data_IF_337613041495
#
_entry.id   IF_337613041495
#
_cell.length_a   1.000
_cell.length_b   1.000
_cell.length_c   1.000
_cell.angle_alpha   90.00
_cell.angle_beta   90.00
_cell.angle_gamma   90.00
#
_symmetry.space_group_name_H-M   'P 1'
#
loop_
_entity.id
_entity.type
_entity.pdbx_description
1 polymer ?
#
# COMPACT_ATOMS: atom_id res chain seq x y z
N UNK A 1 6.92 -22.74 -15.35
CA UNK A 1 7.14 -23.66 -13.85
C UNK A 1 7.62 -22.69 -12.87
N UNK A 2 8.50 -21.76 -13.07
CA UNK A 2 8.69 -20.77 -11.94
C UNK A 2 7.37 -19.90 -12.21
N UNK A 3 6.19 -19.95 -11.54
CA UNK A 3 5.23 -19.41 -11.01
C UNK A 3 6.38 -18.70 -9.40
N UNK A 4 6.36 -17.30 -9.44
CA UNK A 4 6.64 -16.83 -8.22
C UNK A 4 8.71 -16.27 -8.08
N UNK A 5 8.87 -16.01 -9.09
CA UNK A 5 9.97 -15.13 -8.01
C UNK A 5 10.19 -14.52 -7.19
N UNK A 6 9.91 -14.85 -5.83
CA UNK A 6 10.09 -13.86 -4.81
C UNK A 6 8.70 -14.63 -3.61
N UNK A 7 8.98 -15.70 -3.88
CA UNK A 7 8.56 -17.10 -3.16
C UNK A 7 9.50 -17.40 -1.74
N UNK A 8 9.52 -16.72 -0.87
CA UNK A 8 10.38 -16.98 0.26
C UNK A 8 10.02 -17.61 1.27
N UNK A 9 10.65 -18.32 1.85
CA UNK A 9 9.94 -19.09 2.94
C UNK A 9 10.76 -18.07 4.52
N UNK A 10 10.05 -17.57 5.00
CA UNK A 10 10.48 -17.16 6.05
C UNK A 10 11.78 -17.46 6.74
N UNK A 11 12.96 -17.17 7.03
CA UNK A 11 13.91 -17.34 7.89
C UNK A 11 13.28 -17.11 9.70
N UNK A 12 13.95 -18.24 10.47
CA UNK A 12 13.61 -18.09 11.92
C UNK A 12 13.83 -16.33 12.43
N UNK A 13 14.78 -15.95 12.08
CA UNK A 13 14.77 -14.48 12.01
C UNK A 13 13.74 -13.71 12.13
N UNK A 14 13.26 -13.32 9.94
CA UNK A 14 12.79 -12.98 9.94
C UNK A 14 10.76 -13.31 10.68
N UNK A 15 10.62 -14.74 10.94
CA UNK A 15 9.21 -15.05 11.91
C UNK A 15 9.71 -13.82 13.17
N UNK A 16 10.85 -14.12 14.02
CA UNK A 16 10.91 -13.59 15.69
C UNK A 16 10.80 -11.71 15.00
N UNK A 17 11.45 -11.16 13.94
CA UNK A 17 11.17 -9.67 13.74
C UNK A 17 9.67 -9.47 13.25
N UNK A 18 9.27 -10.40 12.76
CA UNK A 18 7.74 -10.30 12.42
C UNK A 18 6.98 -10.18 13.76
N UNK A 19 7.01 -11.37 14.72
CA UNK A 19 6.44 -11.29 16.20
C UNK A 19 6.88 -9.63 16.45
N UNK A 20 8.00 -9.55 17.04
CA UNK A 20 8.43 -8.01 17.46
C UNK A 20 7.63 -6.69 16.52
N UNK A 21 7.79 -6.91 15.46
CA UNK A 21 6.66 -6.23 14.66
C UNK A 21 5.12 -6.30 15.13
N UNK A 22 4.61 -7.22 15.60
CA UNK A 22 3.27 -7.24 16.15
C UNK A 22 3.17 -6.79 17.51
N UNK A 23 3.52 -6.84 18.13
CA UNK A 23 3.85 -6.62 19.23
C UNK A 23 4.48 -5.10 19.34
N UNK A 24 5.15 -4.42 18.88
CA UNK A 24 5.38 -3.00 18.55
C UNK A 24 3.91 -2.37 18.22
N UNK A 25 3.31 -2.61 17.14
CA UNK A 25 1.64 -2.37 17.03
C UNK A 25 0.51 -2.41 17.83
N UNK A 26 0.57 -3.71 18.79
CA UNK A 26 0.03 -4.20 19.73
C UNK A 26 0.19 -2.70 21.25
N UNK A 27 1.53 -2.43 21.28
CA UNK A 27 2.09 -1.61 22.71
C UNK A 27 1.34 0.05 22.20
N UNK A 28 1.40 0.14 21.01
CA UNK A 28 1.02 1.41 20.64
C UNK A 28 -0.25 1.87 20.29
N UNK A 29 -0.86 0.58 19.80
CA UNK A 29 -2.03 0.60 19.76
C UNK A 29 -3.04 0.57 21.30
N UNK A 30 -2.54 -0.16 22.39
CA UNK A 30 -2.77 0.30 23.78
C UNK A 30 -2.36 1.23 24.27
N UNK A 31 -1.31 1.61 23.92
CA UNK A 31 -1.07 3.20 24.27
C UNK A 31 -2.16 4.77 24.07
N UNK A 32 -2.82 4.19 22.86
CA UNK A 32 -3.37 5.03 21.92
C UNK A 32 -4.51 5.31 22.66
N UNK A 33 -5.31 3.69 22.66
CA UNK A 33 -6.50 3.48 23.45
C UNK A 33 -6.57 4.44 24.70
N UNK A 34 -5.88 5.06 25.80
CA UNK A 34 -5.31 5.03 27.17
C UNK A 34 -5.67 7.13 26.84
N UNK A 35 -5.38 7.55 25.68
CA UNK A 35 -4.88 8.75 25.66
C UNK A 35 -6.34 9.76 25.61
N UNK A 36 -6.48 10.81 26.60
CA UNK A 36 -7.03 11.70 26.77
C UNK A 36 -7.95 12.09 25.13
N UNK A 37 -8.89 12.32 25.08
CA UNK A 37 -9.61 12.84 23.81
C UNK A 37 -8.94 14.38 23.11
N UNK A 38 -8.15 14.63 24.26
CA UNK A 38 -7.30 16.47 24.28
C UNK A 38 -6.03 16.14 23.55
N UNK A 39 -5.50 14.79 22.96
CA UNK A 39 -4.38 14.32 22.22
C UNK A 39 -4.49 13.90 20.89
N UNK A 40 -5.51 13.96 20.35
CA UNK A 40 -5.90 14.03 19.39
C UNK A 40 -6.21 14.88 18.59
N UNK A 41 -5.93 16.37 19.05
CA UNK A 41 -6.87 17.50 18.57
C UNK A 41 -6.20 19.07 18.61
N UNK A 42 -4.99 18.88 18.95
CA UNK A 42 -4.30 19.92 19.21
C UNK A 42 -4.21 20.96 17.94
N UNK A 43 -4.35 21.94 18.89
CA UNK A 43 -4.22 23.43 17.83
C UNK A 43 -2.66 23.77 16.70
N UNK A 44 -2.12 22.13 17.19
CA UNK A 44 -0.58 22.64 16.94
C UNK A 44 -0.55 22.51 15.41
N UNK A 45 0.13 22.91 14.51
CA UNK A 45 0.51 22.43 13.07
C UNK A 45 1.90 23.02 13.10
N UNK A 46 2.51 22.02 11.78
CA UNK A 46 3.87 21.94 11.29
C UNK A 46 4.12 22.24 10.26
N UNK A 47 4.67 22.72 9.34
CA UNK A 47 5.03 23.27 8.23
C UNK A 47 6.70 22.64 7.58
N UNK A 48 6.71 22.31 6.44
CA UNK A 48 7.61 22.11 5.84
C UNK A 48 7.72 22.62 4.30
N UNK A 49 8.76 22.93 3.99
CA UNK A 49 9.20 23.17 2.60
C UNK A 49 8.94 22.75 1.58
N UNK A 50 7.83 22.95 0.16
CA UNK A 50 7.22 22.56 -0.66
C UNK A 50 5.86 20.97 -0.29
N UNK A 51 5.76 20.98 0.92
CA UNK A 51 4.79 20.17 1.64
C UNK A 51 4.09 21.22 2.11
N UNK A 52 3.72 22.46 2.51
CA UNK A 52 3.03 22.80 3.71
C UNK A 52 2.47 22.72 4.51
N UNK A 53 1.39 22.42 5.40
CA UNK A 53 1.83 22.41 6.87
C UNK A 53 0.86 20.66 7.09
N UNK A 54 1.20 20.74 7.86
CA UNK A 54 0.61 19.70 8.87
C UNK A 54 -0.18 19.92 10.33
N UNK A 55 -1.56 19.41 10.47
CA UNK A 55 -1.75 20.07 11.70
C UNK A 55 -2.86 18.29 12.53
N UNK A 56 -3.17 17.97 13.42
CA UNK A 56 -3.82 16.96 14.19
C UNK A 56 -5.45 17.53 13.99
N UNK A 57 -5.92 18.13 12.63
CA UNK A 57 -6.75 18.39 12.25
C UNK A 57 -6.71 17.75 10.86
N UNK A 58 -7.83 17.13 10.82
CA UNK A 58 -8.72 16.86 9.08
C UNK A 58 -7.95 15.53 8.75
N UNK A 59 -8.40 15.65 7.42
CA UNK A 59 -8.33 14.57 6.70
C UNK A 59 -6.77 14.59 5.86
N UNK A 60 -6.07 15.44 5.80
CA UNK A 60 -4.23 15.59 5.02
C UNK A 60 -3.31 14.90 6.55
N UNK A 61 -3.60 14.64 7.52
CA UNK A 61 -2.40 14.30 8.64
C UNK A 61 -3.24 13.21 9.73
N UNK A 62 -2.36 12.85 10.35
CA UNK A 62 -2.77 11.79 11.39
C UNK A 62 -2.86 12.11 12.41
N UNK A 63 -3.97 11.54 13.39
CA UNK A 63 -4.90 12.92 14.59
C UNK A 63 -4.15 12.65 15.83
N UNK A 64 -2.83 11.65 15.86
CA UNK A 64 -2.35 10.83 17.26
C UNK A 64 -1.05 11.75 16.96
N UNK A 65 -0.10 12.13 16.47
CA UNK A 65 0.89 12.94 16.58
C UNK A 65 1.44 13.49 14.97
N UNK A 66 1.80 14.88 15.16
CA UNK A 66 2.32 15.50 14.08
C UNK A 66 4.00 14.62 13.24
N UNK A 67 3.96 14.36 12.31
CA UNK A 67 4.95 13.81 11.47
C UNK A 67 6.32 14.30 11.86
N UNK A 68 7.17 13.63 12.00
CA UNK A 68 8.70 14.38 11.73
C UNK A 68 9.14 14.94 10.91
N UNK A 69 10.16 15.58 10.99
CA UNK A 69 10.85 16.30 9.32
C UNK A 69 11.13 15.82 8.35
N UNK A 70 10.89 16.02 7.12
CA UNK A 70 11.49 15.31 5.93
C UNK A 70 13.34 14.95 5.85
N UNK A 71 14.12 15.41 6.88
CA UNK A 71 15.27 15.11 7.38
C UNK A 71 15.74 14.54 8.01
N UNK A 72 14.69 14.31 9.01
CA UNK A 72 14.62 13.11 9.92
C UNK A 72 14.23 11.63 9.28
N UNK A 73 13.04 12.21 8.34
CA UNK A 73 12.24 10.58 7.30
C UNK A 73 13.23 10.31 6.21
N UNK A 74 14.09 10.86 5.44
CA UNK A 74 14.97 10.73 4.74
C UNK A 74 14.27 10.13 3.50
N UNK A 75 13.27 10.20 3.20
CA UNK A 75 12.43 9.80 2.09
C UNK A 75 13.18 9.88 0.57
N UNK A 76 13.45 8.17 0.42
CA UNK A 76 14.35 8.51 -1.11
C UNK A 76 12.90 7.71 -2.04
N UNK A 77 13.22 8.19 -3.16
CA UNK A 77 12.39 8.09 -4.58
C UNK A 77 13.53 7.66 -5.37
N UNK A 78 13.37 6.16 -5.77
CA UNK A 78 14.92 5.77 -6.13
C UNK A 78 13.96 4.88 -7.85
N UNK A 79 14.03 5.82 -8.82
CA UNK A 79 13.44 5.52 -9.81
C UNK A 79 14.41 4.48 -10.93
N UNK A 80 13.29 3.49 -11.01
CA UNK A 80 14.13 2.69 -12.29
C UNK A 80 13.22 2.50 -13.51
N UNK A 81 14.19 1.89 -14.15
CA UNK A 81 13.00 1.72 -15.85
C UNK A 81 14.07 0.62 -16.53
N UNK A 82 13.33 0.37 -17.64
CA UNK A 82 14.13 -0.61 -18.32
C UNK A 82 15.26 -0.05 -18.74
N UNK A 83 16.20 0.23 -18.98
CA UNK A 83 17.56 1.28 -19.21
C UNK A 83 18.04 1.17 -17.60
N UNK A 84 17.94 1.47 -16.46
CA UNK A 84 18.10 1.46 -15.09
C UNK A 84 17.97 0.44 -14.04
N UNK A 85 17.49 -0.80 -14.47
CA UNK A 85 17.10 -1.70 -13.37
C UNK A 85 17.85 -2.10 -12.04
N UNK A 86 19.17 -1.53 -11.96
CA UNK A 86 19.49 -2.24 -11.46
C UNK A 86 20.28 -0.83 -10.39
N UNK A 87 20.21 -0.05 -10.89
CA UNK A 87 21.12 1.14 -9.93
C UNK A 87 19.86 2.47 -10.57
N UNK A 88 19.17 3.05 -9.29
CA UNK A 88 18.60 3.97 -9.71
C UNK A 88 18.78 5.20 -9.65
N UNK A 89 18.02 6.31 -10.05
CA UNK A 89 18.22 7.43 -10.22
C UNK A 89 17.28 8.15 -9.28
N UNK A 90 18.19 8.75 -8.41
CA UNK A 90 17.31 9.30 -7.00
C UNK A 90 16.78 10.94 -7.34
N UNK A 91 15.07 11.11 -7.31
CA UNK A 91 14.69 11.67 -7.65
C UNK A 91 14.63 12.85 -6.01
N UNK A 92 14.30 13.97 -6.52
CA UNK A 92 14.57 15.33 -5.19
C UNK A 92 12.73 15.73 -5.69
N UNK A 93 12.27 15.76 -4.71
CA UNK A 93 11.02 16.70 -4.94
C UNK A 93 11.01 18.16 -4.85
N UNK A 94 12.52 18.40 -4.31
CA UNK A 94 12.42 19.97 -4.10
C UNK A 94 13.61 20.88 -4.52
N UNK A 95 14.35 19.45 -5.72
CA UNK A 95 14.88 19.94 -6.50
C UNK A 95 14.77 20.02 -8.48
N UNK A 96 14.07 20.67 -9.16
CA UNK A 96 13.52 20.96 -10.07
C UNK A 96 14.64 20.12 -11.15
N UNK A 97 15.74 20.63 -10.93
CA UNK A 97 17.19 19.78 -11.77
C UNK A 97 16.96 18.41 -11.89
N UNK A 98 16.87 17.85 -10.20
CA UNK A 98 16.77 16.84 -10.34
C UNK A 98 15.70 15.41 -11.14
N UNK A 99 14.98 16.44 -11.69
CA UNK A 99 13.53 15.81 -12.37
C UNK A 99 13.65 15.80 -14.07
N UNK A 100 14.83 16.12 -14.58
CA UNK A 100 14.87 16.33 -15.67
C UNK A 100 15.66 15.24 -16.32
N UNK A 101 15.08 14.08 -16.03
CA UNK A 101 15.68 12.78 -16.70
C UNK A 101 15.43 12.01 -17.57
N UNK A 102 15.84 11.58 -18.46
CA UNK A 102 15.76 10.86 -19.63
C UNK A 102 14.20 9.92 -19.65
N UNK A 103 14.45 9.29 -18.45
CA UNK A 103 13.00 8.29 -18.32
C UNK A 103 11.70 8.85 -19.01
N UNK A 104 11.60 9.99 -18.52
CA UNK A 104 10.27 10.66 -18.69
C UNK A 104 10.03 11.52 -19.75
N UNK A 105 11.32 10.91 -21.31
CA UNK A 105 11.22 11.71 -22.52
C UNK A 105 10.01 10.93 -23.31
N UNK A 106 9.17 9.92 -22.70
CA UNK A 106 7.74 9.09 -23.68
C UNK A 106 6.92 9.01 -22.79
N UNK A 107 5.61 9.37 -23.03
CA UNK A 107 4.91 9.05 -22.05
C UNK A 107 4.57 7.45 -21.54
N UNK A 108 4.71 7.08 -20.63
CA UNK A 108 4.67 6.07 -19.99
C UNK A 108 4.00 5.69 -18.66
N UNK A 109 3.86 4.54 -18.06
CA UNK A 109 3.11 4.34 -16.62
C UNK A 109 4.18 4.90 -15.46
N UNK A 110 3.85 5.50 -14.76
CA UNK A 110 4.12 5.30 -13.71
C UNK A 110 4.22 5.31 -12.53
N UNK A 111 4.29 3.95 -11.96
CA UNK A 111 3.98 3.37 -10.29
C UNK A 111 5.27 3.32 -9.50
N UNK A 112 4.81 3.96 -7.97
CA UNK A 112 5.20 3.82 -7.35
C UNK A 112 5.18 2.55 -6.34
N UNK A 113 6.01 2.28 -5.80
CA UNK A 113 6.05 1.02 -4.64
C UNK A 113 6.59 1.49 -3.20
N UNK A 114 5.39 1.40 -2.06
CA UNK A 114 5.77 1.91 -0.91
C UNK A 114 5.71 1.16 0.03
N UNK A 115 6.64 0.46 1.05
CA UNK A 115 7.21 -0.35 1.60
C UNK A 115 6.05 0.23 3.09
N UNK A 116 6.15 -0.71 4.13
CA UNK A 116 5.68 -0.79 5.17
C UNK A 116 6.35 -0.51 6.49
N UNK A 117 5.70 -0.63 7.71
CA UNK A 117 6.64 -0.42 9.27
C UNK A 117 7.67 -1.18 9.10
N UNK A 118 8.78 -0.77 9.99
CA UNK A 118 10.17 -1.89 9.86
C UNK A 118 10.66 -2.13 8.42
N UNK A 119 10.33 -1.99 7.92
CA UNK A 119 10.48 -1.93 6.02
C UNK A 119 11.85 -1.05 5.32
N UNK A 120 12.19 -1.30 4.56
CA UNK A 120 12.85 -0.34 3.54
C UNK A 120 12.57 -0.29 1.78
N UNK A 121 12.80 0.55 1.51
CA UNK A 121 13.18 0.18 -0.17
C UNK A 121 14.16 -0.59 -1.03
N UNK A 122 14.54 -1.11 -0.30
CA UNK A 122 15.44 -2.69 -0.99
C UNK A 122 15.43 -3.76 -0.55
N UNK A 123 14.18 -3.91 -0.18
CA UNK A 123 13.49 -5.23 0.26
C UNK A 123 13.57 -5.57 -0.76
N UNK A 124 13.58 -6.83 -0.54
CA UNK A 124 13.92 -8.02 -1.44
C UNK A 124 12.38 -8.34 -2.34
N UNK A 125 11.06 -8.26 -1.79
CA UNK A 125 10.08 -7.98 -2.58
C UNK A 125 9.82 -6.71 -3.39
N UNK A 126 10.22 -5.91 -2.97
CA UNK A 126 10.05 -4.11 -3.54
C UNK A 126 10.61 -4.16 -4.88
N UNK A 127 12.36 -4.85 -4.66
CA UNK A 127 13.15 -5.46 -6.20
C UNK A 127 12.23 -6.34 -6.88
N UNK A 128 11.71 -6.90 -6.29
CA UNK A 128 11.08 -8.06 -7.59
C UNK A 128 9.70 -7.44 -8.04
N UNK A 129 9.04 -6.73 -6.94
CA UNK A 129 8.25 -6.24 -7.71
C UNK A 129 8.02 -5.29 -8.96
N UNK A 130 8.82 -4.02 -8.16
CA UNK A 130 9.68 -3.71 -9.34
C UNK A 130 9.79 -4.68 -10.72
N UNK A 131 10.89 -5.37 -10.90
CA UNK A 131 10.95 -6.54 -12.22
C UNK A 131 9.64 -6.68 -12.72
N UNK A 132 8.82 -7.29 -11.53
CA UNK A 132 7.85 -7.69 -12.49
C UNK A 132 6.89 -6.87 -13.23
N UNK A 133 6.93 -5.49 -12.52
CA UNK A 133 6.38 -4.08 -13.83
C UNK A 133 7.16 -4.02 -14.72
N UNK A 134 8.56 -4.14 -14.96
CA UNK A 134 9.44 -3.70 -15.99
C UNK A 134 9.53 -4.73 -16.79
N UNK A 135 9.00 -5.82 -16.59
CA UNK A 135 9.18 -7.04 -17.92
C UNK A 135 7.34 -7.23 -18.29
N UNK A 136 6.60 -6.90 -17.56
CA UNK A 136 5.17 -6.82 -17.69
C UNK A 136 4.38 -5.65 -18.60
N UNK A 137 5.23 -4.43 -19.05
CA UNK A 137 5.68 -3.46 -19.42
C UNK A 137 6.42 -2.03 -19.10
N UNK A 138 6.64 -1.40 -20.15
CA UNK A 138 7.43 -0.34 -20.52
C UNK A 138 6.76 0.86 -19.41
N UNK A 139 7.11 0.70 -18.36
CA UNK A 139 6.81 1.48 -16.77
C UNK A 139 7.90 1.94 -16.52
N UNK A 140 8.12 3.23 -16.22
CA UNK A 140 8.98 3.72 -14.76
C UNK A 140 8.02 3.30 -13.36
N UNK A 141 9.22 3.01 -12.47
CA UNK A 141 9.12 2.34 -11.45
C UNK A 141 9.58 3.09 -10.11
N UNK A 142 9.29 3.73 -9.44
CA UNK A 142 9.72 4.57 -8.44
C UNK A 142 9.60 3.48 -6.94
N UNK A 143 10.72 2.91 -6.63
CA UNK A 143 10.35 2.60 -4.85
C UNK A 143 10.74 3.64 -3.73
N UNK A 144 10.15 3.41 -2.93
CA UNK A 144 9.48 4.75 -1.85
C UNK A 144 10.52 4.01 -0.97
N UNK A 145 11.96 4.31 -0.46
CA UNK A 145 12.59 4.00 0.58
C UNK A 145 12.01 5.28 2.53
N UNK A 146 11.49 5.28 2.89
CA UNK A 146 11.46 5.97 4.01
C UNK A 146 11.36 5.28 5.71
N UNK A 147 12.51 4.05 5.61
CA UNK A 147 12.70 3.40 6.45
C UNK A 147 13.03 4.10 7.89
N UNK A 148 14.01 5.46 7.52
CA UNK A 148 13.99 5.76 9.21
C UNK A 148 12.46 6.87 9.00
N UNK A 149 11.80 6.80 8.98
CA UNK A 149 10.31 7.38 9.18
C UNK A 149 9.77 5.69 9.97
N UNK A 150 10.20 4.81 9.64
CA UNK A 150 9.55 4.26 10.14
C UNK A 150 9.88 2.70 11.03
N UNK A 151 10.95 2.84 11.94
CA UNK A 151 11.65 2.16 12.58
C UNK A 151 10.90 1.73 13.42
N UNK A 152 11.31 0.06 13.67
CA UNK A 152 10.61 -0.67 15.15
C UNK A 152 11.69 0.03 16.08
N UNK A 153 10.90 0.25 17.18
CA UNK A 153 9.65 0.07 17.94
C UNK A 153 8.19 1.34 17.92
N UNK A 154 8.89 2.56 16.97
CA UNK A 154 8.52 3.69 16.97
C UNK A 154 6.85 3.53 16.21
N UNK A 155 5.85 2.77 16.22
CA UNK A 155 4.94 2.32 15.78
C UNK A 155 3.70 3.79 15.10
N UNK A 156 3.99 4.68 16.58
CA UNK A 156 2.72 5.62 16.55
C UNK A 156 3.23 7.02 15.51
N UNK A 157 4.50 7.08 15.43
CA UNK A 157 5.96 8.22 14.86
C UNK A 157 5.84 7.59 13.53
N UNK A 158 5.76 6.14 13.22
CA UNK A 158 5.66 5.75 12.09
C UNK A 158 4.34 6.35 11.09
N UNK A 159 3.05 5.82 12.14
CA UNK A 159 1.97 6.28 11.30
C UNK A 159 1.75 7.80 11.04
N UNK A 160 2.03 8.43 11.94
CA UNK A 160 1.93 10.20 11.55
C UNK A 160 2.47 10.28 10.45
N UNK A 161 4.37 9.64 10.75
CA UNK A 161 4.61 10.24 9.07
C UNK A 161 4.36 9.79 7.53
N UNK A 162 3.51 8.55 7.69
CA UNK A 162 2.27 8.32 6.75
C UNK A 162 2.27 9.06 5.80
N UNK A 163 1.54 10.70 6.78
CA UNK A 163 1.04 11.44 6.14
C UNK A 163 1.83 12.53 5.27
N UNK A 164 3.30 12.60 5.93
CA UNK A 164 4.58 13.53 5.46
C UNK A 164 4.88 12.88 4.12
N UNK A 165 5.39 11.51 3.82
CA UNK A 165 6.01 10.70 3.17
C UNK A 165 4.35 10.90 1.65
N UNK A 166 3.34 10.77 2.22
CA UNK A 166 2.72 10.93 1.15
C UNK A 166 2.65 12.52 0.55
N UNK A 167 2.85 13.14 1.25
CA UNK A 167 2.52 14.95 0.70
C UNK A 167 4.12 14.87 -0.14
N UNK A 168 4.94 14.24 0.11
CA UNK A 168 6.26 14.07 -1.01
C UNK A 168 5.91 13.34 -2.40
N UNK A 169 5.38 12.51 -1.97
CA UNK A 169 4.84 11.74 -2.89
C UNK A 169 3.85 12.57 -4.08
N UNK A 170 2.89 13.30 -3.56
CA UNK A 170 2.50 14.26 -3.91
C UNK A 170 2.64 15.26 -4.77
N UNK A 171 3.71 16.03 -3.91
CA UNK A 171 4.80 17.13 -4.53
C UNK A 171 5.28 16.18 -5.40
N UNK A 172 6.20 15.50 -5.73
CA UNK A 172 7.20 14.93 -6.71
C UNK A 172 6.44 14.67 -7.81
N UNK A 173 4.83 13.77 -7.76
CA UNK A 173 4.12 13.87 -9.06
C UNK A 173 3.60 15.34 -9.74
N UNK A 174 3.22 15.75 -8.52
CA UNK A 174 3.20 17.70 -8.94
C UNK A 174 3.80 17.80 -9.90
N UNK A 175 5.16 18.03 -9.62
CA UNK A 175 6.71 18.86 -10.18
C UNK A 175 7.05 17.64 -11.52
N UNK A 176 6.74 16.67 -11.21
CA UNK A 176 6.74 15.85 -12.51
C UNK A 176 5.90 16.09 -13.53
N UNK A 177 4.84 16.16 -13.42
CA UNK A 177 3.62 16.44 -13.93
C UNK A 177 4.07 17.57 -14.51
N UNK A 178 4.47 18.88 -14.06
CA UNK A 178 5.08 20.36 -14.46
C UNK A 178 5.86 20.15 -15.30
N UNK A 179 6.89 19.54 -14.90
CA UNK A 179 8.29 19.39 -15.72
C UNK A 179 7.95 18.56 -17.33
N UNK A 180 7.39 17.81 -17.29
CA UNK A 180 7.09 16.88 -17.87
C UNK A 180 5.70 16.36 -18.75
N UNK A 181 4.65 17.69 -19.41
CA UNK A 181 3.59 18.05 -19.28
C UNK A 181 2.51 16.97 -20.43
N UNK A 182 3.27 16.80 -21.10
CA UNK A 182 3.25 15.80 -22.53
C UNK A 182 2.97 13.77 -21.47
N UNK A 183 4.26 13.97 -21.15
CA UNK A 183 4.80 12.36 -20.57
C UNK A 183 4.50 11.78 -19.05
N UNK A 184 4.26 12.55 -18.38
CA UNK A 184 4.03 12.53 -16.84
C UNK A 184 2.33 12.95 -16.78
N UNK A 185 1.54 11.67 -17.12
CA UNK A 185 -0.02 11.89 -16.81
C UNK A 185 -0.53 11.47 -15.68
N UNK A 186 -1.15 12.03 -14.90
CA UNK A 186 -1.56 11.93 -13.90
C UNK A 186 -2.37 10.60 -12.96
N UNK A 187 -3.81 10.57 -14.30
CA UNK A 187 -4.01 9.42 -14.30
C UNK A 187 -3.93 7.90 -15.23
N UNK A 188 -2.30 8.06 -15.18
CA UNK A 188 -1.11 6.73 -15.83
C UNK A 188 -0.65 6.72 -14.41
N UNK A 189 -0.70 7.36 -12.97
CA UNK A 189 0.44 7.01 -11.97
C UNK A 189 -0.84 6.19 -11.33
N UNK A 190 0.58 5.02 -10.82
CA UNK A 190 -0.18 3.81 -9.88
C UNK A 190 0.79 4.17 -8.68
N UNK A 191 0.06 3.96 -7.70
CA UNK A 191 0.54 3.74 -6.41
C UNK A 191 0.42 2.70 -5.60
N UNK A 192 1.23 1.61 -5.31
CA UNK A 192 0.89 0.05 -4.94
C UNK A 192 1.67 0.61 -3.43
N UNK A 193 0.63 0.33 -2.37
CA UNK A 193 1.25 0.45 -1.41
C UNK A 193 0.86 -0.78 0.02
N UNK A 194 1.98 -1.37 0.99
CA UNK A 194 2.13 -1.98 1.62
C UNK A 194 1.75 -1.70 3.27
N UNK A 195 0.98 -2.04 3.67
CA UNK A 195 0.54 -2.09 5.40
C UNK A 195 0.66 -0.20 5.87
N UNK A 196 1.34 0.28 6.73
CA UNK A 196 1.30 1.89 6.50
C UNK A 196 1.88 2.50 5.13
N UNK A 197 2.55 1.65 4.05
CA UNK A 197 2.77 2.51 2.39
C UNK A 197 1.23 2.95 2.12
N UNK A 198 0.34 1.74 2.37
CA UNK A 198 -1.13 2.04 1.93
C UNK A 198 -1.56 3.10 2.27
N UNK A 199 -1.36 3.62 3.30
CA UNK A 199 -1.62 4.37 3.89
C UNK A 199 -0.93 5.81 3.64
N UNK A 200 0.17 5.69 3.42
CA UNK A 200 1.46 6.73 2.36
C UNK A 200 0.62 6.96 1.31
N UNK A 201 -0.06 6.27 0.82
CA UNK A 201 -0.72 6.24 -0.97
C UNK A 201 -1.74 7.41 -1.02
N UNK A 202 -3.06 6.65 0.24
CA UNK A 202 -3.85 7.44 0.52
C UNK A 202 -3.86 9.03 0.24
N UNK A 203 -2.62 8.90 1.50
CA UNK A 203 -2.43 10.53 1.92
C UNK A 203 -1.68 11.45 0.65
N UNK A 204 -1.24 10.78 -0.24
CA UNK A 204 -0.57 11.14 -1.56
C UNK A 204 -1.43 11.28 -2.13
N UNK A 205 -2.19 10.38 -2.99
CA UNK A 205 -3.60 10.92 -3.53
C UNK A 205 -4.78 12.00 -3.27
N UNK A 206 -5.09 11.85 -2.19
CA UNK A 206 -5.96 12.85 -1.16
C UNK A 206 -5.21 14.82 -1.17
N UNK A 207 -3.69 14.64 -1.08
CA UNK A 207 -2.99 15.45 -1.23
C UNK A 207 -2.60 16.20 -2.68
N UNK A 208 -2.64 15.60 -3.47
CA UNK A 208 -2.25 15.72 -5.03
C UNK A 208 -3.69 16.55 -5.06
N UNK A 209 -4.68 15.95 -5.05
CA UNK A 209 -6.06 16.14 -5.45
C UNK A 209 -6.35 17.55 -4.71
N UNK A 210 -6.38 17.44 -3.26
CA UNK A 210 -6.11 18.99 -2.83
C UNK A 210 -5.56 19.98 -3.72
N UNK A 211 -4.04 19.76 -3.81
CA UNK A 211 -3.37 21.00 -4.94
C UNK A 211 -3.66 21.06 -6.11
N UNK A 212 -3.54 19.87 -6.80
CA UNK A 212 -3.93 20.31 -8.28
C UNK A 212 -4.81 20.23 -8.80
N UNK A 213 -6.48 19.78 -8.28
CA UNK A 213 -7.35 19.78 -8.43
C UNK A 213 -7.91 18.00 -9.32
N UNK A 214 -7.11 17.38 -9.85
CA UNK A 214 -6.85 16.20 -10.04
C UNK A 214 -6.57 14.93 -9.35
N UNK A 215 -7.24 14.22 -10.38
CA UNK A 215 -6.77 12.34 -9.39
C UNK A 215 -5.58 12.06 -9.84
N UNK A 216 -4.76 11.19 -8.88
CA UNK A 216 -3.92 9.98 -9.71
C UNK A 216 -4.80 8.99 -10.09
N UNK A 217 -4.13 8.11 -10.82
CA UNK A 217 -5.16 6.93 -11.94
C UNK A 217 -5.39 5.61 -11.06
N UNK A 218 -4.47 5.30 -10.20
CA UNK A 218 -4.76 3.91 -9.37
C UNK A 218 -3.93 4.30 -8.06
N UNK A 219 -4.72 3.64 -6.78
CA UNK A 219 -4.10 3.33 -5.79
C UNK A 219 -4.65 1.42 -5.66
N UNK A 220 -3.53 0.53 -5.08
CA UNK A 220 -3.55 -0.45 -4.65
C UNK A 220 -3.15 -0.70 -3.21
N UNK A 221 -3.95 -0.82 -2.18
CA UNK A 221 -3.80 -1.15 -1.31
C UNK A 221 -3.39 -3.01 -0.61
N UNK A 222 -2.36 -3.23 -0.73
CA UNK A 222 -1.51 -4.16 0.03
C UNK A 222 -1.99 -4.66 1.58
N UNK A 223 -2.82 -5.11 2.31
CA UNK A 223 -3.21 -5.01 3.70
C UNK A 223 -3.40 -3.72 4.26
N UNK A 224 -3.87 -2.58 4.11
CA UNK A 224 -3.82 -1.73 4.72
C UNK A 224 -3.83 -1.61 5.94
N UNK A 225 -2.92 -1.23 6.67
CA UNK A 225 -2.84 -0.93 8.18
C UNK A 225 -3.66 -0.56 8.91
N UNK A 226 -4.50 -1.69 9.62
CA UNK A 226 -5.53 -0.88 10.55
C UNK A 226 -5.45 -0.18 11.62
N UNK A 227 -4.58 -0.58 12.61
CA UNK A 227 -4.20 0.31 13.75
C UNK A 227 -4.08 1.85 14.03
N UNK A 228 -4.15 2.25 14.62
CA UNK A 228 -4.47 3.83 14.64
C UNK A 228 -5.17 4.47 13.46
N UNK A 229 -5.27 4.11 12.27
CA UNK A 229 -5.66 4.07 11.02
C UNK A 229 -7.59 4.29 11.23
N UNK A 230 -7.94 2.78 10.78
CA UNK A 230 -9.45 2.17 10.71
C UNK A 230 -10.88 3.16 11.78
N UNK A 231 -10.30 3.43 12.69
CA UNK A 231 -10.95 3.83 14.10
C UNK A 231 -11.46 5.58 13.42
N UNK A 232 -10.29 6.09 13.10
CA UNK A 232 -10.47 7.28 13.20
C UNK A 232 -10.21 7.89 11.92
N UNK A 233 -10.68 7.69 10.99
CA UNK A 233 -10.99 8.17 9.53
C UNK A 233 -10.30 8.96 8.88
N UNK A 234 -8.48 8.50 9.05
CA UNK A 234 -7.55 9.50 7.92
C UNK A 234 -7.12 8.22 7.41
N UNK A 235 -7.22 6.94 6.61
CA UNK A 235 -6.90 5.92 6.66
C UNK A 235 -6.89 6.24 4.62
N UNK A 236 -6.81 5.36 3.76
CA UNK A 236 -6.86 5.35 2.30
C UNK A 236 -8.65 5.16 2.18
N UNK A 237 -8.73 5.49 1.07
CA UNK A 237 -10.13 5.70 0.80
C UNK A 237 -10.29 5.55 -0.75
N UNK A 238 -12.04 5.77 -1.05
CA UNK A 238 -11.85 5.41 -2.91
C UNK A 238 -11.93 6.70 -3.47
N UNK A 239 -11.67 8.03 -2.27
CA UNK A 239 -11.81 9.06 -3.27
C UNK A 239 -10.70 9.67 -3.45
N UNK A 240 -9.55 9.03 -2.94
CA UNK A 240 -8.04 9.10 -2.99
C UNK A 240 -7.23 9.29 -4.64
N UNK A 241 -8.42 8.53 -5.65
CA UNK A 241 -7.88 8.25 -6.78
C UNK A 241 -9.01 7.95 -7.48
N UNK A 242 -8.72 7.83 -8.77
CA UNK A 242 -9.38 7.75 -9.33
C UNK A 242 -10.20 6.11 -9.74
N UNK A 243 -9.35 5.25 -9.24
CA UNK A 243 -9.22 3.57 -9.22
C UNK A 243 -8.52 3.64 -8.19
N UNK A 244 -9.46 2.49 -7.16
CA UNK A 244 -8.59 2.43 -5.45
C UNK A 244 -9.00 0.87 -5.18
N UNK A 245 -8.15 0.30 -4.93
CA UNK A 245 -8.51 -1.55 -4.82
C UNK A 245 -7.62 -1.69 -3.61
N UNK A 246 -8.25 -2.62 -2.64
CA UNK A 246 -7.91 -3.35 -1.71
C UNK A 246 -7.56 -4.70 -1.22
N UNK A 247 -6.26 -5.56 -1.38
CA UNK A 247 -6.50 -7.24 -1.18
C UNK A 247 -5.91 -7.27 0.69
N UNK A 248 -7.35 -7.70 1.25
CA UNK A 248 -6.97 -7.97 2.51
C UNK A 248 -6.95 -9.24 2.93
N UNK A 249 -5.44 -9.17 3.77
CA UNK A 249 -5.16 -10.87 3.96
C UNK A 249 -5.02 -11.22 5.21
N UNK A 250 -5.35 -10.34 6.18
CA UNK A 250 -5.06 -9.60 7.86
C UNK A 250 -5.98 -9.03 8.62
N UNK A 251 -7.41 -8.84 8.25
CA UNK A 251 -7.71 -8.40 8.50
C UNK A 251 -8.97 -8.17 9.19
N UNK A 252 -8.87 -7.64 10.88
CA UNK A 252 -9.36 -7.81 11.99
C UNK A 252 -9.08 -6.80 13.08
N UNK A 253 -9.19 -7.11 13.97
CA UNK A 253 -8.91 -6.01 15.24
C UNK A 253 -8.14 -6.83 16.48
N UNK A 254 -7.80 -8.25 16.48
CA UNK A 254 -6.86 -9.18 17.15
C UNK A 254 -5.48 -8.97 16.59
N UNK A 255 -4.89 -7.76 16.98
CA UNK A 255 -3.64 -7.90 16.96
C UNK A 255 -2.60 -9.46 16.96
N UNK A 256 -3.03 -9.97 18.29
CA UNK A 256 -2.21 -11.41 18.69
C UNK A 256 -2.55 -12.79 18.01
N UNK A 257 -3.45 -12.32 17.55
CA UNK A 257 -3.71 -13.08 16.03
C UNK A 257 -2.96 -12.84 14.44
N UNK A 258 -1.81 -11.87 14.36
CA UNK A 258 -1.35 -11.52 13.64
C UNK A 258 -2.66 -10.06 12.91
N UNK A 259 -4.01 -10.10 13.07
CA UNK A 259 -4.64 -9.59 12.11
C UNK A 259 -4.01 -8.14 12.16
N UNK A 260 -3.36 -7.56 11.20
CA UNK A 260 -2.81 -6.04 11.30
C UNK A 260 -3.62 -5.03 9.71
N UNK A 261 -4.16 -5.71 9.36
CA UNK A 261 -5.29 -4.66 8.28
C UNK A 261 -6.18 -4.95 8.54
N UNK A 262 -6.96 -3.49 7.98
CA UNK A 262 -8.28 -3.14 7.39
C UNK A 262 -8.71 -3.81 7.34
N UNK A 263 -10.49 -4.09 8.13
CA UNK A 263 -11.19 -4.94 8.17
C UNK A 263 -12.65 -4.38 7.17
N UNK A 264 -12.76 -3.10 6.96
CA UNK A 264 -13.38 -2.33 6.44
C UNK A 264 -13.02 -2.06 5.26
N UNK A 265 -14.19 -2.45 4.05
CA UNK A 265 -13.59 -1.86 2.59
C UNK A 265 -13.45 -0.19 2.93
N UNK A 266 -12.49 -0.41 1.98
CA UNK A 266 -12.13 1.38 1.99
C UNK A 266 -12.03 1.72 0.01
N UNK A 267 -11.70 0.66 -0.88
CA UNK A 267 -11.23 1.30 -2.22
C UNK A 267 -13.02 0.57 -3.40
N UNK A 268 -12.78 0.81 -3.88
CA UNK A 268 -13.68 0.81 -5.42
C UNK A 268 -14.36 -0.49 -5.37
N UNK A 269 -13.08 -1.62 -5.43
CA UNK A 269 -13.16 -2.99 -5.04
C UNK A 269 -11.93 -3.45 -4.02
N UNK A 270 -12.27 -4.16 -3.05
CA UNK A 270 -12.06 -5.03 -1.61
C UNK A 270 -12.00 -6.36 -1.65
N UNK A 271 -11.05 -7.19 -1.68
CA UNK A 271 -10.71 -8.44 -2.45
C UNK A 271 -10.60 -8.66 -1.01
N UNK A 272 -11.09 -9.96 -0.60
CA UNK A 272 -10.49 -10.68 1.40
C UNK A 272 -10.11 -12.01 0.90
N UNK A 273 -9.47 -12.61 0.11
CA UNK A 273 -9.12 -14.07 -0.05
C UNK A 273 -9.08 -14.53 0.78
N UNK A 274 -9.80 -16.11 1.28
CA UNK A 274 -9.76 -16.26 2.16
C UNK A 274 -10.50 -16.43 3.02
N UNK A 275 -11.61 -15.31 3.20
CA UNK A 275 -12.00 -14.54 3.50
C UNK A 275 -11.74 -13.68 4.41
N UNK A 276 -10.24 -13.03 4.05
CA UNK A 276 -9.11 -12.39 4.01
C UNK A 276 -8.52 -11.69 5.51
N UNK A 277 -8.99 -12.68 6.48
CA UNK A 277 -8.06 -13.06 7.82
C UNK A 277 -6.93 -13.95 7.90
N UNK A 278 -7.41 -14.90 7.65
CA UNK A 278 -6.25 -16.20 8.04
C UNK A 278 -6.39 -16.90 6.56
N UNK A 279 -4.61 -16.96 6.47
CA UNK A 279 -4.12 -17.32 4.89
C UNK A 279 -3.77 -18.53 4.96
N UNK A 280 -3.99 -19.32 3.81
CA UNK A 280 -3.51 -20.73 3.84
C UNK A 280 -1.98 -20.87 3.41
N UNK A 281 -1.44 -21.53 4.25
CA UNK A 281 0.32 -21.47 4.45
C UNK A 281 0.64 -20.61 5.95
N UNK A 282 0.23 -20.15 6.55
CA UNK A 282 0.67 -19.09 7.05
C UNK A 282 0.56 -20.07 8.82
N UNK A 283 1.61 -20.48 9.07
CA UNK A 283 1.68 -20.84 10.45
C UNK A 283 1.31 -19.86 11.62
N UNK A 284 0.62 -20.15 12.76
CA UNK A 284 0.27 -19.76 13.72
C UNK A 284 1.19 -18.64 14.81
N UNK A 285 2.76 -19.02 14.40
CA UNK A 285 3.46 -18.28 15.32
C UNK A 285 4.48 -17.15 14.31
N UNK A 286 3.85 -17.25 13.11
CA UNK A 286 4.45 -16.51 12.20
C UNK A 286 3.28 -15.26 12.12
N UNK A 287 3.15 -14.45 12.97
CA UNK A 287 2.14 -13.01 13.31
C UNK A 287 2.23 -12.35 12.07
N UNK A 288 3.10 -12.34 11.14
CA UNK A 288 2.93 -11.31 9.93
C UNK A 288 2.47 -11.78 8.94
N UNK A 289 2.69 -13.06 8.06
CA UNK A 289 3.14 -14.32 7.08
C UNK A 289 1.02 -13.40 6.70
N UNK A 290 0.27 -13.64 7.32
CA UNK A 290 -0.90 -13.02 7.04
C UNK A 290 -1.07 -11.90 6.17
N UNK A 291 -0.06 -11.00 6.73
CA UNK A 291 0.13 -9.75 6.36
C UNK A 291 0.67 -9.39 5.26
N UNK A 292 1.54 -10.40 5.05
CA UNK A 292 2.55 -10.18 3.88
C UNK A 292 2.14 -11.23 2.21
N UNK A 293 0.86 -11.88 2.97
CA UNK A 293 0.11 -12.73 1.69
C UNK A 293 -0.55 -11.34 0.65
N UNK A 294 -0.67 -10.42 0.86
CA UNK A 294 -0.97 -9.51 0.01
C UNK A 294 -0.12 -9.10 -0.76
N UNK A 295 1.09 -9.01 -0.65
CA UNK A 295 2.34 -9.24 -1.66
C UNK A 295 2.43 -10.14 -2.49
N UNK A 296 2.65 -11.07 -2.27
CA UNK A 296 2.63 -12.44 -2.71
C UNK A 296 1.65 -12.64 -3.79
N UNK A 297 0.31 -12.28 -3.76
CA UNK A 297 -1.12 -12.52 -4.39
C UNK A 297 -0.85 -11.74 -5.42
N UNK A 298 -0.46 -10.02 -5.38
CA UNK A 298 -0.35 -8.79 -5.92
C UNK A 298 0.83 -9.72 -7.21
N UNK A 299 1.87 -9.84 -6.61
CA UNK A 299 3.61 -10.48 -7.33
C UNK A 299 2.63 -11.27 -8.07
N UNK A 300 2.09 -12.36 -7.76
CA UNK A 300 1.56 -13.29 -8.61
C UNK A 300 0.68 -13.05 -9.73
N UNK A 301 -0.16 -11.96 -9.23
CA UNK A 301 -1.02 -11.66 -10.33
C UNK A 301 -0.40 -10.76 -11.65
N UNK A 302 0.56 -9.98 -11.12
CA UNK A 302 1.30 -9.33 -12.22
C UNK A 302 2.03 -10.29 -13.03
N UNK A 303 2.99 -11.62 -12.75
CA UNK A 303 3.75 -12.46 -13.59
C UNK A 303 3.11 -13.82 -13.93
N UNK A 304 1.88 -13.45 -13.65
CA UNK A 304 1.05 -14.83 -13.98
C UNK A 304 -0.59 -14.46 -14.62
N UNK A 305 -0.40 -12.75 -15.08
CA UNK A 305 -1.53 -12.95 -15.52
C UNK A 305 -2.30 -13.17 -16.80
N UNK A 306 -1.66 -14.20 -17.83
CA UNK A 306 -1.82 -15.03 -18.81
C UNK A 306 -2.06 -16.64 -18.54
N UNK A 307 -1.51 -16.70 -17.32
CA UNK A 307 -1.79 -18.55 -16.75
C UNK A 307 -2.39 -18.57 -15.53
N UNK A 308 -3.21 -17.71 -14.89
CA UNK A 308 -3.94 -17.46 -13.41
C UNK A 308 -4.43 -16.75 -13.15
N UNK A 309 -5.86 -16.65 -13.05
CA UNK A 309 -6.57 -15.49 -13.01
C UNK A 309 -6.98 -15.62 -11.48
N UNK A 310 -6.60 -14.29 -10.28
CA UNK A 310 -7.52 -14.31 -8.74
C UNK A 310 -8.60 -14.40 -9.51
N UNK A 311 -9.85 -15.15 -9.74
CA UNK A 311 -11.42 -14.75 -9.90
C UNK A 311 -11.97 -14.59 -8.40
N UNK A 312 -12.78 -13.48 -8.65
CA UNK A 312 -13.17 -13.33 -7.13
C UNK A 312 -14.64 -12.56 -7.17
N UNK A 313 -15.90 -12.55 -6.72
CA UNK A 313 -16.92 -13.16 -6.54
C UNK A 313 -17.48 -12.17 -5.32
N UNK A 314 -18.34 -11.49 -5.57
CA UNK A 314 -19.69 -10.78 -4.66
C UNK A 314 -20.25 -12.25 -3.89
N UNK A 315 -20.19 -12.10 -2.51
CA UNK A 315 -20.84 -13.21 -1.94
C UNK A 315 -22.25 -12.55 -0.85
N UNK A 316 -23.19 -13.04 -1.68
CA UNK A 316 -24.38 -12.00 -0.40
C UNK A 316 -24.64 -13.12 1.07
N UNK A 317 -24.47 -11.87 1.83
CA UNK A 317 -23.99 -12.94 3.20
C UNK A 317 -22.80 -12.27 3.74
N UNK A 318 -21.98 -12.05 2.77
CA UNK A 318 -20.58 -11.41 2.78
C UNK A 318 -20.14 -12.30 3.38
N UNK A 319 -18.69 -11.84 4.51
CA UNK A 319 -17.51 -12.93 4.78
C UNK A 319 -18.40 -13.76 5.32
N UNK A 320 -18.92 -13.84 6.42
CA UNK A 320 -19.72 -15.19 6.92
C UNK A 320 -20.15 -16.13 6.00
N UNK A 321 -20.90 -15.59 4.96
CA UNK A 321 -21.79 -16.77 3.81
C UNK A 321 -20.64 -16.97 3.31
N UNK A 322 -19.73 -16.52 2.73
CA UNK A 322 -18.85 -16.85 1.73
C UNK A 322 -17.54 -18.34 2.45
N UNK A 323 -17.29 -18.04 3.90
CA UNK A 323 -16.44 -18.94 4.71
C UNK A 323 -17.32 -20.14 4.71
N UNK A 324 -19.24 -20.03 5.33
CA UNK A 324 -19.51 -21.06 5.31
C UNK A 324 -20.11 -21.81 3.72
N UNK A 325 -18.86 -21.40 2.49
CA UNK A 325 -19.47 -21.82 1.33
C UNK A 325 -21.14 -21.77 1.04
N UNK A 326 -21.89 -20.97 1.66
CA UNK A 326 -23.01 -20.36 1.14
C UNK A 326 -23.19 -18.93 0.30
N UNK A 327 -22.06 -18.62 -0.61
CA UNK A 327 -22.65 -17.42 -1.63
C UNK A 327 -23.96 -17.97 -2.39
N UNK A 328 -25.03 -17.70 -2.21
CA UNK A 328 -25.91 -17.83 -3.41
C UNK A 328 -25.47 -17.82 -4.52
N UNK A 329 -26.63 -17.56 -5.46
CA UNK A 329 -26.15 -16.92 -6.83
C UNK A 329 -25.50 -15.77 -6.37
N UNK A 330 -24.08 -15.75 -6.78
CA UNK A 330 -23.11 -14.15 -7.15
C UNK A 330 -23.89 -13.62 -8.58
N UNK A 331 -24.07 -12.58 -8.65
CA UNK A 331 -23.86 -12.04 -10.25
C UNK A 331 -23.37 -12.05 -11.11
N UNK A 332 -23.46 -11.40 -12.27
CA UNK A 332 -22.29 -11.25 -13.03
C UNK A 332 -21.18 -10.29 -13.10
N UNK A 333 -21.02 -9.08 -11.80
CA UNK A 333 -20.10 -8.73 -11.26
C UNK A 333 -18.79 -9.28 -11.07
N UNK A 334 -17.84 -9.52 -11.85
CA UNK A 334 -17.32 -10.77 -11.44
C UNK A 334 -15.90 -9.79 -11.42
N UNK A 335 -14.83 -10.07 -10.09
CA UNK A 335 -13.84 -9.27 -9.94
C UNK A 335 -12.72 -10.09 -10.18
N UNK A 336 -11.16 -9.45 -10.91
CA UNK A 336 -10.30 -10.31 -10.78
C UNK A 336 -8.67 -9.50 -9.58
N UNK A 337 -8.97 -10.23 -8.59
CA UNK A 337 -8.02 -9.64 -7.83
C UNK A 337 -6.34 -9.41 -8.10
N UNK A 338 -6.06 -8.16 -8.11
CA UNK A 338 -4.02 -7.96 -8.03
C UNK A 338 -4.47 -7.18 -9.01
N UNK A 339 -3.61 -6.91 -10.06
CA UNK A 339 -3.18 -6.02 -11.34
C UNK A 339 -4.35 -5.84 -12.09
N UNK A 340 -4.97 -6.76 -12.80
CA UNK A 340 -6.01 -6.38 -13.64
C UNK A 340 -7.54 -5.71 -13.14
N UNK A 341 -7.32 -5.69 -11.47
CA UNK A 341 -8.96 -5.66 -11.35
C UNK A 341 -9.36 -3.90 -11.94
N UNK A 342 -8.45 -3.48 -12.49
CA UNK A 342 -9.46 -2.44 -12.73
C UNK A 342 -10.28 -2.82 -14.35
N UNK A 343 -9.29 -3.42 -15.12
CA UNK A 343 -10.42 -4.40 -16.25
C UNK A 343 -11.37 -5.31 -15.77
N UNK A 344 -11.67 -5.45 -14.33
CA UNK A 344 -12.57 -6.62 -14.09
C UNK A 344 -13.85 -5.90 -13.86
N UNK A 345 -15.02 -6.46 -13.63
CA UNK A 345 -16.14 -5.53 -13.41
C UNK A 345 -16.52 -5.47 -12.00
N UNK A 346 -15.81 -6.73 -10.96
CA UNK A 346 -16.80 -6.67 -9.97
C UNK A 346 -15.76 -5.45 -8.83
N UNK A 347 -17.11 -4.90 -8.43
CA UNK A 347 -16.72 -3.73 -7.41
C UNK A 347 -17.13 -4.12 -5.59
N UNK A 348 -16.99 -3.29 -4.63
CA UNK A 348 -17.36 -3.40 -3.10
C UNK A 348 -16.63 -4.36 -2.67
N UNK A 349 -17.08 -5.37 -1.94
CA UNK A 349 -16.43 -6.69 -1.25
C UNK A 349 -16.58 -7.59 -2.44
N UNK A 350 -15.38 -8.26 -2.51
CA UNK A 350 -15.10 -9.28 -3.44
C UNK A 350 -14.57 -10.67 -2.49
N UNK A 351 -15.08 -11.86 -2.47
CA UNK A 351 -14.39 -12.77 -2.16
C UNK A 351 -14.07 -13.80 -3.29
N UNK A 352 -12.19 -14.86 -2.65
CA UNK A 352 -12.07 -15.59 -3.15
C UNK A 352 -11.00 -16.39 -2.51
N UNK A 353 -10.64 -18.03 -2.74
CA UNK A 353 -10.10 -18.70 -2.19
C UNK A 353 -8.97 -19.04 -2.87
N UNK A 354 -7.67 -19.12 -2.39
CA UNK A 354 -6.12 -19.06 -3.17
C UNK A 354 -5.74 -20.42 -2.41
N UNK A 355 -4.84 -21.00 -3.47
CA UNK A 355 -4.04 -22.06 -2.72
C UNK A 355 -3.07 -21.62 -1.60
N UNK A 356 -2.04 -22.50 -0.76
CA UNK A 356 -1.05 -22.57 0.10
C UNK A 356 0.28 -22.04 -0.26
N UNK A 357 0.59 -22.97 -1.77
CA UNK A 357 1.75 -22.69 -2.08
C UNK A 357 0.84 -21.79 -3.53
N UNK A 358 2.51 -21.23 -4.08
CA UNK A 358 2.44 -20.86 -5.75
C UNK A 358 2.61 -21.70 -6.85
N UNK A 359 1.20 -21.72 -7.79
CA UNK A 359 0.56 -20.74 -7.88
C UNK A 359 -0.29 -20.51 -6.97
N UNK A 360 -0.56 -19.31 -6.37
CA UNK A 360 -1.90 -19.07 -5.02
C UNK A 360 -3.13 -18.77 -5.95
N UNK A 361 -2.98 -18.22 -7.29
CA UNK A 361 -4.87 -18.65 -7.76
C UNK A 361 -5.23 -20.20 -7.89
N UNK A 362 -6.33 -20.21 -7.91
CA UNK A 362 -7.07 -21.67 -8.43
C UNK A 362 -7.35 -21.53 -9.96
N UNK A 363 -7.23 -22.25 -10.21
CA UNK A 363 -6.81 -22.79 -11.69
C UNK A 363 -9.00 -22.99 -11.40
#
# INVERSE_FOLDING_TARGET
KECCKGHHKPTKEEVEWGRELVKNVYIASETVKILPKTAFYSDQEICYDGLGCFSQRGIFSHSVSLPSSPREVDTKFMLYSRRNRQVPVILDYLRYESLGVDQFQQQKGLVFIVHGFGENGNATWILEMKDAFLEMADVNVVAVDWNKGCPQPMYITAAANTALVGGQIARLVEVLAHRHPNTVVPAKVHLVGFSLGAQVAGFAGRRFHRTTGKKIGRITGLDAAGPLFESYGFHVNRHDAEFVDGIHTSAGTNLLKGCLGMKKPYGHANFYPNGGTSQPGCWWFDLACHHRRSVEYFMESIQSARSCQFKALKCPGGQKAFLGRRCGKSGYDWGEMGYHSIDANGRGEQYLWTNENCPYCKM
#
